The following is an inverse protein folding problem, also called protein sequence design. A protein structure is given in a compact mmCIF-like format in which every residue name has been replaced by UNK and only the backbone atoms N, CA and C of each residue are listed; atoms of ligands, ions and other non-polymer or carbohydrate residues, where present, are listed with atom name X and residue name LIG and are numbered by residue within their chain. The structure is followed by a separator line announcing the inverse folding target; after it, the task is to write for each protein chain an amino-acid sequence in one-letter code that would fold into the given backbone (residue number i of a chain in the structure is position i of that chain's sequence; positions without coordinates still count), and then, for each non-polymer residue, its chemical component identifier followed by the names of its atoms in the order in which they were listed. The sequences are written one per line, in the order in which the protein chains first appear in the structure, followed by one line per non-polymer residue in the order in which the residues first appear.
data_IF_299976058347
#
_entry.id   IF_299976058347
#
_cell.length_a   1.000
_cell.length_b   1.000
_cell.length_c   1.000
_cell.angle_alpha   90.00
_cell.angle_beta   90.00
_cell.angle_gamma   90.00
#
_symmetry.space_group_name_H-M   'P 1'
#
loop_
_entity.id
_entity.type
_entity.pdbx_description
1 polymer ?
#
# COMPACT_ATOMS: atom_id res chain seq x y z
N UNK A 1 -24.53 10.73 6.38
CA UNK A 1 -23.16 10.65 6.94
C UNK A 1 -22.50 9.82 6.70
N UNK A 2 -20.82 10.15 6.68
CA UNK A 2 -19.70 9.09 6.32
C UNK A 2 -19.40 8.44 7.73
N UNK A 3 -18.99 7.35 7.83
CA UNK A 3 -18.95 6.31 8.99
C UNK A 3 -17.62 6.06 8.79
N UNK A 4 -17.09 5.86 7.41
CA UNK A 4 -15.56 5.16 7.22
C UNK A 4 -15.23 6.03 6.34
N UNK A 5 -13.53 5.87 6.52
CA UNK A 5 -12.85 6.62 5.45
C UNK A 5 -11.73 4.94 5.39
N UNK A 6 -12.04 4.88 3.70
CA UNK A 6 -11.05 3.86 2.83
C UNK A 6 -10.10 4.62 1.90
N UNK A 7 -8.95 4.77 2.43
CA UNK A 7 -7.87 5.11 1.87
C UNK A 7 -6.91 4.34 0.91
N UNK A 8 -6.30 4.82 0.49
CA UNK A 8 -4.95 4.46 -0.67
C UNK A 8 -3.52 4.65 0.08
N UNK A 9 -2.50 4.85 -0.01
CA UNK A 9 -1.23 5.22 0.27
C UNK A 9 -0.46 6.20 -0.45
N UNK A 10 -0.22 5.48 -1.96
CA UNK A 10 0.60 6.16 -2.82
C UNK A 10 0.16 7.23 -3.16
N UNK A 11 0.57 8.69 -2.70
CA UNK A 11 0.08 10.18 -3.59
C UNK A 11 -1.03 10.50 -2.62
N UNK A 12 -1.77 9.60 -1.83
CA UNK A 12 -2.27 9.90 -0.67
C UNK A 12 -2.28 10.02 0.53
N UNK A 13 -1.95 9.49 1.68
CA UNK A 13 -1.04 9.12 2.99
C UNK A 13 0.09 9.33 2.45
N UNK A 14 1.11 9.28 1.59
CA UNK A 14 2.04 8.61 1.38
C UNK A 14 2.86 9.40 0.14
N UNK A 15 3.97 9.65 -0.02
CA UNK A 15 4.38 10.38 -1.16
C UNK A 15 4.40 8.92 -2.39
N UNK A 16 4.02 9.05 -3.61
CA UNK A 16 4.82 7.88 -4.16
C UNK A 16 6.39 8.36 -4.77
N UNK A 17 7.02 8.86 -4.80
CA UNK A 17 8.48 8.88 -4.17
C UNK A 17 9.25 8.29 -3.37
N UNK A 18 8.77 8.00 -2.18
CA UNK A 18 8.41 6.79 -1.19
C UNK A 18 9.14 5.57 -1.26
N UNK A 19 8.28 4.89 -2.05
CA UNK A 19 8.18 3.64 -2.81
C UNK A 19 9.40 4.15 -4.14
N UNK A 20 9.59 4.21 -4.39
CA UNK A 20 10.31 4.75 -6.09
C UNK A 20 11.68 4.83 -5.50
N UNK A 21 12.19 5.91 -4.34
CA UNK A 21 13.51 6.51 -4.17
C UNK A 21 13.99 5.94 -3.01
N UNK A 22 13.13 4.92 -2.07
CA UNK A 22 13.66 4.77 -1.04
C UNK A 22 13.37 3.06 -0.91
N UNK A 23 12.09 2.60 -1.16
CA UNK A 23 11.65 1.02 -0.81
C UNK A 23 12.26 0.40 -2.20
N UNK A 24 12.01 0.35 -3.14
CA UNK A 24 12.39 -0.03 -4.32
C UNK A 24 14.27 0.04 -4.52
N UNK A 25 15.03 0.71 -4.09
CA UNK A 25 16.40 0.79 -3.97
C UNK A 25 17.12 0.03 -2.71
N UNK A 26 16.49 0.11 -1.74
CA UNK A 26 16.77 -0.52 -0.50
C UNK A 26 16.26 -1.81 -1.02
N UNK A 27 15.42 -2.74 -1.33
CA UNK A 27 14.79 -3.71 -1.51
C UNK A 27 16.23 -4.18 -2.68
N UNK A 28 16.77 -3.58 -3.39
CA UNK A 28 17.71 -3.81 -4.86
C UNK A 28 19.06 -4.10 -4.01
N UNK A 29 19.35 -3.35 -3.34
CA UNK A 29 20.39 -3.24 -2.18
C UNK A 29 20.53 -4.43 -1.57
N UNK A 30 19.48 -4.56 -0.72
CA UNK A 30 19.72 -6.03 0.55
C UNK A 30 19.32 -6.78 -0.16
N UNK A 31 18.69 -7.32 -1.48
CA UNK A 31 18.30 -8.69 -1.57
C UNK A 31 19.00 -9.82 -2.11
N UNK A 32 19.97 -9.42 -2.59
CA UNK A 32 21.82 -10.93 -2.36
C UNK A 32 21.55 -10.89 -1.26
N UNK A 33 22.45 -9.95 -0.56
CA UNK A 33 22.64 -10.23 1.15
C UNK A 33 21.76 -11.04 1.96
N UNK A 34 20.63 -10.99 2.21
CA UNK A 34 19.29 -11.27 2.24
C UNK A 34 19.21 -12.46 1.94
N UNK A 35 18.72 -12.78 0.41
CA UNK A 35 18.80 -14.48 -0.09
C UNK A 35 19.60 -15.15 0.55
N UNK A 36 21.32 -15.00 0.31
CA UNK A 36 22.61 -15.75 0.67
C UNK A 36 22.19 -15.81 2.15
N UNK A 37 21.91 -15.05 3.08
CA UNK A 37 21.76 -15.33 4.41
C UNK A 37 20.86 -16.50 5.04
N UNK A 38 19.69 -16.59 4.08
CA UNK A 38 18.31 -16.73 4.73
C UNK A 38 18.03 -17.87 3.78
N UNK A 39 18.51 -18.11 2.71
CA UNK A 39 18.12 -19.28 1.54
C UNK A 39 17.91 -20.74 2.26
N UNK A 40 18.84 -21.02 3.23
CA UNK A 40 18.55 -22.17 4.00
C UNK A 40 17.68 -22.62 5.15
N UNK A 41 18.06 -21.47 5.86
CA UNK A 41 17.69 -21.40 7.33
C UNK A 41 16.10 -20.96 7.22
N UNK A 42 15.70 -20.15 6.33
CA UNK A 42 13.87 -19.71 6.54
C UNK A 42 13.11 -20.21 5.42
N UNK A 43 11.91 -20.76 6.47
CA UNK A 43 11.26 -21.72 5.46
C UNK A 43 10.45 -21.00 4.33
N UNK A 44 10.18 -19.69 4.63
CA UNK A 44 9.37 -18.33 3.43
C UNK A 44 10.30 -17.99 2.85
N UNK A 45 11.42 -17.99 2.82
CA UNK A 45 12.39 -17.60 2.18
C UNK A 45 12.75 -18.72 0.96
N UNK A 46 13.05 -19.74 1.20
CA UNK A 46 13.19 -21.33 0.54
C UNK A 46 12.07 -21.62 -0.44
N UNK A 47 10.44 -21.36 0.21
CA UNK A 47 9.86 -21.55 -0.21
C UNK A 47 9.74 -20.29 -1.68
N UNK A 48 10.02 -18.78 -1.33
CA UNK A 48 9.96 -17.80 -3.25
C UNK A 48 11.17 -18.54 -3.89
N UNK A 49 12.13 -18.99 -3.31
CA UNK A 49 13.31 -19.29 -3.95
C UNK A 49 12.97 -20.72 -5.15
N UNK A 50 12.44 -21.79 -4.53
CA UNK A 50 12.05 -22.75 -5.03
C UNK A 50 10.68 -22.38 -6.28
N UNK A 51 9.97 -21.26 -6.00
CA UNK A 51 9.17 -20.68 -7.34
C UNK A 51 9.88 -19.92 -8.04
N UNK A 52 11.03 -19.05 -7.80
CA UNK A 52 11.76 -18.45 -8.37
C UNK A 52 12.54 -19.85 -9.58
N UNK A 53 13.32 -20.79 -8.75
CA UNK A 53 14.43 -21.81 -9.89
C UNK A 53 12.79 -22.35 -10.78
N UNK A 54 11.81 -22.50 -10.49
CA UNK A 54 10.73 -23.60 -11.36
C UNK A 54 10.82 -22.30 -11.97
N UNK A 55 10.54 -21.28 -12.15
CA UNK A 55 9.92 -19.55 -12.94
C UNK A 55 10.95 -19.63 -14.17
N UNK A 56 12.25 -19.86 -13.67
CA UNK A 56 13.85 -19.52 -14.35
C UNK A 56 14.01 -20.57 -14.74
N UNK A 57 14.32 -21.83 -14.46
CA UNK A 57 15.04 -23.20 -14.25
C UNK A 57 16.10 -22.96 -14.14
N UNK A 58 16.32 -22.40 -13.23
CA UNK A 58 17.99 -22.09 -12.63
C UNK A 58 17.84 -23.44 -11.41
N UNK A 59 18.71 -24.40 -11.40
CA UNK A 59 18.90 -24.70 -9.82
C UNK A 59 18.61 -24.40 -9.26
N UNK A 60 17.67 -24.89 -7.90
CA UNK A 60 17.39 -24.58 -6.63
C UNK A 60 18.37 -24.27 -5.87
N UNK A 61 19.72 -24.69 -6.06
CA UNK A 61 20.87 -24.75 -4.76
C UNK A 61 22.12 -23.95 -5.76
N UNK A 62 21.79 -23.21 -6.63
CA UNK A 62 22.26 -22.10 -7.28
C UNK A 62 21.67 -20.75 -7.04
N UNK A 63 22.20 -20.42 -5.47
CA UNK A 63 21.20 -19.65 -5.13
C UNK A 63 22.36 -17.91 -6.05
N UNK A 64 23.49 -18.07 -6.11
CA UNK A 64 24.21 -16.89 -6.92
C UNK A 64 23.66 -16.82 -7.96
N UNK A 65 22.92 -17.94 -9.10
CA UNK A 65 21.95 -17.92 -9.78
C UNK A 65 20.65 -17.17 -9.81
N UNK A 66 19.74 -18.05 -8.89
CA UNK A 66 18.34 -17.12 -8.63
C UNK A 66 19.06 -16.01 -7.94
N UNK A 67 19.96 -15.33 -7.24
CA UNK A 67 19.94 -13.84 -7.25
C UNK A 67 20.11 -13.19 -8.26
N UNK A 68 20.87 -13.74 -9.65
CA UNK A 68 20.67 -12.91 -11.04
C UNK A 68 19.73 -12.87 -11.03
N UNK A 69 19.16 -13.79 -11.25
CA UNK A 69 17.58 -13.85 -11.74
C UNK A 69 16.40 -12.83 -11.35
N UNK A 70 16.56 -13.00 -9.56
CA UNK A 70 15.57 -11.84 -8.76
C UNK A 70 16.34 -10.57 -9.33
N UNK A 71 17.96 -10.41 -9.73
CA UNK A 71 18.10 -8.72 -9.45
C UNK A 71 17.28 -8.87 -11.21
N UNK A 72 17.21 -9.40 -12.29
CA UNK A 72 17.12 -9.01 -13.52
C UNK A 72 15.55 -8.33 -13.36
N UNK A 73 14.83 -8.88 -12.58
CA UNK A 73 13.22 -8.88 -12.61
C UNK A 73 13.05 -7.78 -11.87
N UNK A 74 13.89 -7.40 -10.79
CA UNK A 74 13.76 -5.69 -10.89
C UNK A 74 13.80 -4.82 -11.36
N UNK A 75 15.14 -5.19 -12.31
CA UNK A 75 15.38 -3.95 -13.34
C UNK A 75 14.33 -4.58 -14.38
N UNK A 76 14.26 -5.61 -14.71
CA UNK A 76 12.86 -5.67 -15.81
C UNK A 76 11.37 -4.73 -15.22
N UNK A 77 11.36 -4.25 -14.11
CA UNK A 77 9.88 -4.00 -13.23
C UNK A 77 9.12 -5.26 -13.76
N UNK A 78 9.36 -6.41 -13.31
CA UNK A 78 8.96 -7.54 -13.15
C UNK A 78 7.94 -7.83 -12.16
N UNK A 79 6.65 -7.88 -12.32
CA UNK A 79 5.91 -8.30 -11.42
C UNK A 79 5.22 -9.78 -10.99
N UNK A 80 6.34 -10.29 -10.07
CA UNK A 80 6.06 -11.57 -10.15
C UNK A 80 5.93 -11.84 -8.48
N UNK A 81 5.04 -12.49 -8.06
CA UNK A 81 4.69 -12.78 -6.68
C UNK A 81 5.61 -13.24 -5.63
N UNK A 82 6.86 -14.12 -6.14
CA UNK A 82 8.37 -14.06 -5.25
C UNK A 82 9.29 -13.31 -5.00
N UNK A 83 8.82 -12.65 -6.31
CA UNK A 83 9.95 -11.39 -5.74
C UNK A 83 9.28 -10.31 -5.03
N UNK A 84 7.97 -10.26 -5.02
CA UNK A 84 7.32 -9.05 -4.41
C UNK A 84 7.29 -9.51 -2.77
N UNK A 85 6.92 -11.03 -2.82
CA UNK A 85 7.40 -11.67 -1.35
C UNK A 85 9.08 -11.43 -0.75
N UNK A 86 9.79 -11.70 -1.11
CA UNK A 86 11.05 -11.55 -0.83
C UNK A 86 11.32 -9.97 -0.47
N UNK A 87 11.21 -9.05 -1.71
CA UNK A 87 10.94 -7.52 -0.86
C UNK A 87 10.56 -7.36 0.07
N UNK A 88 9.38 -7.88 0.22
CA UNK A 88 8.51 -7.67 1.12
C UNK A 88 9.18 -7.83 2.73
N UNK A 89 10.41 -9.34 2.38
CA UNK A 89 10.88 -9.72 3.58
C UNK A 89 12.20 -9.04 4.35
N UNK A 90 12.63 -8.44 2.86
CA UNK A 90 13.58 -7.56 3.49
C UNK A 90 13.32 -6.04 3.94
N UNK A 91 12.17 -5.74 3.08
CA UNK A 91 11.60 -4.11 4.17
C UNK A 91 11.33 -4.75 5.45
N UNK A 92 10.76 -5.77 5.72
CA UNK A 92 10.51 -5.76 7.03
C UNK A 92 11.92 -6.20 7.82
N UNK A 93 13.20 -6.82 7.70
CA UNK A 93 13.78 -6.48 7.80
C UNK A 93 14.47 -5.28 8.28
N UNK A 94 14.44 -3.99 7.31
CA UNK A 94 15.00 -3.00 7.59
C UNK A 94 14.52 -2.11 8.38
N UNK A 95 12.71 -2.01 8.64
CA UNK A 95 11.89 -1.64 9.30
C UNK A 95 12.34 -2.10 10.91
N UNK A 96 12.47 -3.20 11.42
CA UNK A 96 12.64 -3.83 12.22
C UNK A 96 14.13 -3.39 12.62
N UNK A 97 15.25 -2.78 12.16
CA UNK A 97 16.28 -2.77 12.36
C UNK A 97 16.36 -1.03 12.19
N UNK A 98 15.26 -0.79 11.91
CA UNK A 98 15.41 1.09 11.88
C UNK A 98 15.96 1.30 11.00
N UNK A 99 16.55 0.47 9.85
CA UNK A 99 16.95 1.05 8.29
C UNK A 99 16.23 2.15 7.55
N UNK A 100 15.16 1.33 8.13
CA UNK A 100 13.85 2.01 6.99
C UNK A 100 12.72 2.71 8.19
N UNK A 101 12.06 3.61 7.02
CA UNK A 101 11.09 4.75 8.61
C UNK A 101 10.56 4.80 7.11
N UNK A 102 8.56 4.56 7.56
CA UNK A 102 7.75 4.97 6.59
C UNK A 102 7.38 6.18 6.29
N UNK A 103 7.11 6.28 5.36
CA UNK A 103 6.65 7.71 4.75
C UNK A 103 5.08 8.03 5.30
N UNK A 104 5.09 9.00 6.04
CA UNK A 104 3.39 9.89 5.96
C UNK A 104 3.59 11.26 5.78
N UNK A 105 2.65 11.61 4.92
CA UNK A 105 2.32 13.21 4.91
C UNK A 105 2.00 13.34 6.64
N UNK A 106 2.23 14.44 6.83
CA UNK A 106 2.21 15.82 8.56
C UNK A 106 0.44 15.48 8.89
N UNK A 107 0.09 16.26 7.22
CA UNK A 107 -1.26 16.46 7.43
C UNK A 107 -2.21 15.03 7.41
N UNK A 108 -2.24 14.03 6.74
CA UNK A 108 -2.58 12.77 7.00
C UNK A 108 -2.38 11.91 8.25
N UNK A 109 -1.11 12.03 8.87
CA UNK A 109 -1.39 11.60 10.04
C UNK A 109 -1.61 12.18 10.88
N UNK A 110 -2.05 13.56 11.24
CA UNK A 110 -2.69 14.77 11.96
C UNK A 110 -4.20 14.24 11.90
N UNK A 111 -4.24 14.22 10.77
CA UNK A 111 -5.74 14.04 10.26
C UNK A 111 -6.35 12.33 10.51
N UNK A 112 -5.83 11.55 10.23
CA UNK A 112 -5.97 9.99 10.49
C UNK A 112 -6.23 9.90 11.66
N UNK A 113 -5.28 10.34 13.18
CA UNK A 113 -5.56 10.45 14.39
C UNK A 113 -6.40 10.76 14.65
N UNK A 114 -7.13 12.21 14.09
CA UNK A 114 -8.55 13.01 14.51
C UNK A 114 -9.47 12.49 14.42
N UNK A 115 -9.66 11.79 12.91
CA UNK A 115 -10.65 10.99 12.36
C UNK A 115 -10.73 9.47 13.05
N UNK A 116 -9.90 9.37 13.29
CA UNK A 116 -9.85 7.75 14.60
C UNK A 116 -10.72 8.37 15.97
N UNK A 117 -10.04 9.12 16.58
CA UNK A 117 -10.39 10.00 17.91
C UNK A 117 -12.00 10.13 18.31
N UNK A 118 -12.27 10.68 16.83
CA UNK A 118 -13.95 10.86 16.00
C UNK A 118 -15.05 9.70 16.21
N UNK A 119 -14.58 8.68 16.37
CA UNK A 119 -14.94 7.37 16.09
C UNK A 119 -15.45 7.02 14.28
N UNK A 120 -14.59 7.47 13.56
CA UNK A 120 -14.68 7.10 11.65
C UNK A 120 -13.96 5.58 12.14
N UNK A 121 -14.20 4.43 11.69
CA UNK A 121 -13.47 4.02 11.47
C UNK A 121 -12.29 3.87 10.14
N UNK A 122 -11.52 3.70 10.18
CA UNK A 122 -10.39 4.02 9.27
C UNK A 122 -9.70 2.67 8.38
N UNK A 123 -9.80 2.35 7.34
CA UNK A 123 -9.22 1.15 6.53
C UNK A 123 -8.47 1.73 5.21
N UNK A 124 -7.17 0.87 4.83
CA UNK A 124 -6.51 1.29 3.85
C UNK A 124 -7.02 0.26 2.67
N UNK A 125 -6.80 0.76 1.32
CA UNK A 125 -6.73 -0.62 0.43
C UNK A 125 -5.93 0.19 -0.95
N UNK A 126 -4.93 -0.71 -1.18
CA UNK A 126 -3.51 0.02 -1.50
C UNK A 126 -3.29 -1.85 -2.74
N UNK A 127 -2.23 -1.66 -3.63
CA UNK A 127 -1.64 -2.41 -4.43
C UNK A 127 -0.57 -3.24 -3.76
N UNK A 128 0.02 -2.89 -2.43
CA UNK A 128 0.84 -3.51 -1.78
C UNK A 128 0.06 -4.84 -0.53
N UNK A 129 0.95 -5.73 -0.42
CA UNK A 129 0.07 -6.52 0.24
C UNK A 129 0.06 -6.15 1.54
N UNK A 130 -1.12 -6.78 2.35
CA UNK A 130 -1.15 -6.15 4.32
C UNK A 130 0.03 -6.48 4.37
N UNK A 131 0.64 -6.88 4.53
CA UNK A 131 1.94 -7.27 5.08
C UNK A 131 2.84 -5.91 5.19
N UNK A 132 2.70 -5.33 3.46
CA UNK A 132 3.59 -4.14 3.20
C UNK A 132 3.00 -3.03 4.12
N UNK A 133 2.03 -2.97 3.68
CA UNK A 133 0.80 -1.77 4.28
C UNK A 133 0.96 -1.50 5.79
N UNK A 134 0.99 -2.88 6.56
CA UNK A 134 1.55 -2.44 8.04
C UNK A 134 2.72 -2.20 8.17
N UNK A 135 3.61 -3.13 7.19
CA UNK A 135 4.98 -2.09 7.75
C UNK A 135 4.94 -0.68 7.39
N UNK A 136 4.16 0.02 6.17
CA UNK A 136 4.56 1.30 6.15
C UNK A 136 4.14 2.24 7.29
N UNK A 137 2.74 2.09 7.61
CA UNK A 137 2.15 2.36 8.79
C UNK A 137 2.93 2.29 9.79
N UNK A 138 2.92 1.29 10.53
CA UNK A 138 3.82 0.86 11.83
C UNK A 138 5.02 1.28 12.15
N UNK A 139 5.95 1.89 11.35
CA UNK A 139 7.27 2.14 11.43
C UNK A 139 7.42 3.39 10.59
N UNK A 140 6.42 4.52 10.60
CA UNK A 140 6.39 5.64 10.33
C UNK A 140 7.64 6.85 11.39
N UNK A 141 7.69 7.71 10.67
CA UNK A 141 8.83 8.68 11.17
C UNK A 141 7.42 9.71 12.38
N UNK A 142 6.28 9.48 12.62
CA UNK A 142 5.56 10.10 12.98
C UNK A 142 5.31 8.97 14.43
N UNK A 143 5.30 7.76 14.49
CA UNK A 143 4.87 6.98 14.61
C UNK A 143 4.22 5.58 14.60
N UNK A 144 3.48 4.73 15.53
CA UNK A 144 2.87 3.41 15.08
C UNK A 144 1.58 4.00 14.92
N UNK A 145 0.94 3.73 13.46
CA UNK A 145 -0.53 3.71 13.13
C UNK A 145 -1.36 3.24 12.87
N UNK A 146 -0.36 1.84 12.88
CA UNK A 146 -1.71 0.67 12.58
C UNK A 146 -2.44 0.42 13.60
N UNK A 147 -2.53 0.83 15.39
CA UNK A 147 -3.55 0.72 16.12
C UNK A 147 -4.76 1.41 15.53
N UNK A 148 -4.94 2.93 14.61
CA UNK A 148 -5.76 3.62 14.19
C UNK A 148 -6.47 3.09 12.88
N UNK A 149 -6.04 1.95 12.13
CA UNK A 149 -7.08 1.45 10.98
C UNK A 149 -7.37 0.33 11.59
N UNK A 150 -8.97 0.05 11.33
CA UNK A 150 -9.76 -1.16 11.62
C UNK A 150 -9.49 -2.44 10.80
N UNK A 151 -8.97 -2.05 9.91
CA UNK A 151 -8.29 -3.46 8.71
C UNK A 151 -7.75 -2.71 6.74
N UNK A 152 -7.21 -3.50 6.46
CA UNK A 152 -6.45 -3.27 5.47
C UNK A 152 -6.96 -4.50 3.82
N UNK A 153 -7.12 -4.11 3.23
CA UNK A 153 -7.61 -3.99 1.61
C UNK A 153 -6.04 -4.76 0.65
N UNK A 154 -6.11 -5.61 0.01
CA UNK A 154 -4.91 -5.82 -1.11
C UNK A 154 -5.54 -6.31 -2.39
N UNK A 155 -5.08 -6.43 -3.42
CA UNK A 155 -5.71 -6.81 -4.43
C UNK A 155 -6.11 -8.34 -4.97
N UNK A 156 -5.65 -9.30 -3.61
CA UNK A 156 -6.35 -10.53 -3.67
C UNK A 156 -7.64 -9.95 -3.57
N UNK A 157 -8.36 -8.96 -3.03
CA UNK A 157 -9.83 -8.62 -2.81
C UNK A 157 -10.36 -8.12 -4.44
N UNK A 158 -9.92 -7.51 -5.15
CA UNK A 158 -9.42 -7.35 -6.94
C UNK A 158 -8.77 -5.98 -6.97
N UNK A 159 -8.64 -5.56 -8.16
CA UNK A 159 -8.03 -4.58 -8.77
C UNK A 159 -8.43 -3.46 -8.61
N UNK A 160 -7.53 -2.26 -7.92
CA UNK A 160 -8.34 -0.82 -7.26
C UNK A 160 -9.12 -0.27 -9.05
N UNK A 161 -9.09 -0.28 -9.47
CA UNK A 161 -10.06 -0.18 -11.20
C UNK A 161 -11.24 -0.95 -11.40
N UNK A 162 -11.31 -1.72 -10.59
CA UNK A 162 -12.25 -2.64 -10.96
C UNK A 162 -13.58 -2.58 -9.95
N UNK A 163 -14.92 -1.88 -10.42
CA UNK A 163 -15.85 -2.07 -9.62
C UNK A 163 -16.28 -2.72 -8.20
N UNK A 164 -16.11 -4.30 -8.69
CA UNK A 164 -16.24 -5.42 -8.07
C UNK A 164 -15.55 -4.86 -7.26
N UNK A 165 -14.14 -5.14 -6.80
CA UNK A 165 -13.80 -4.44 -5.56
C UNK A 165 -14.18 -4.20 -4.69
N UNK A 166 -14.49 -3.06 -4.99
CA UNK A 166 -15.48 -1.83 -3.79
C UNK A 166 -16.50 -2.15 -3.70
N UNK A 167 -17.15 -3.06 -4.22
CA UNK A 167 -18.23 -3.69 -3.77
C UNK A 167 -18.39 -5.06 -2.95
N UNK A 168 -17.20 -5.65 -3.28
CA UNK A 168 -16.51 -6.81 -2.55
C UNK A 168 -16.07 -6.03 -1.04
N UNK A 169 -15.38 -5.13 -1.10
CA UNK A 169 -15.04 -4.05 0.18
C UNK A 169 -15.91 -3.98 1.10
N UNK A 170 -17.46 -3.23 0.68
CA UNK A 170 -18.70 -3.16 1.22
C UNK A 170 -19.57 -4.18 1.82
N UNK A 171 -19.62 -5.42 0.62
CA UNK A 171 -19.86 -6.29 1.68
C UNK A 171 -19.30 -6.89 3.07
N UNK A 172 -17.89 -6.87 2.49
CA UNK A 172 -17.27 -7.48 4.16
C UNK A 172 -17.33 -6.16 5.25
N UNK A 173 -17.24 -5.21 5.09
CA UNK A 173 -17.44 -4.06 5.56
C UNK A 173 -18.80 -3.82 6.36
N UNK A 174 -20.02 -4.60 5.87
CA UNK A 174 -21.34 -4.95 6.21
C UNK A 174 -22.06 -3.47 6.20
N UNK A 175 -21.77 -2.30 5.29
CA UNK A 175 -22.13 -1.00 5.41
C UNK A 175 -22.56 -0.55 4.07
N UNK A 176 -23.48 0.52 3.82
CA UNK A 176 -24.36 1.20 2.87
C UNK A 176 -23.18 2.27 2.45
N UNK A 177 -22.96 1.80 0.70
CA UNK A 177 -21.90 2.10 0.06
C UNK A 177 -21.62 4.03 0.13
N UNK A 178 -22.37 4.57 0.13
CA UNK A 178 -22.95 6.09 0.72
C UNK A 178 -22.12 7.02 1.79
N UNK A 179 -21.97 5.77 2.96
CA UNK A 179 -21.18 5.80 4.21
C UNK A 179 -19.93 5.65 4.38
N UNK A 180 -18.97 5.44 3.25
CA UNK A 180 -18.12 5.36 3.13
C UNK A 180 -17.06 6.49 2.26
N UNK A 181 -16.02 6.74 2.29
CA UNK A 181 -15.32 7.52 1.20
C UNK A 181 -14.38 7.31 1.21
N UNK A 182 -13.73 7.15 0.07
CA UNK A 182 -12.52 6.48 -0.60
C UNK A 182 -11.56 7.51 -0.92
N UNK A 183 -10.65 7.92 -0.62
CA UNK A 183 -9.39 8.98 -1.09
C UNK A 183 -8.39 8.10 -1.99
N UNK A 184 -8.26 8.70 -2.77
CA UNK A 184 -7.15 8.17 -4.28
C UNK A 184 -6.55 9.50 -4.35
N UNK A 185 -5.77 9.37 -5.53
CA UNK A 185 -4.79 10.21 -6.15
C UNK A 185 -5.11 9.80 -7.35
N UNK A 186 -5.83 8.65 -8.00
CA UNK A 186 -5.80 7.79 -9.43
C UNK A 186 -7.12 8.27 -9.61
N UNK A 187 -7.62 8.97 -10.73
CA UNK A 187 -9.01 9.22 -11.00
C UNK A 187 -9.81 7.82 -11.38
N UNK A 188 -9.44 7.11 -12.06
CA UNK A 188 -9.85 5.38 -12.73
C UNK A 188 -9.98 4.41 -10.89
N UNK A 189 -10.00 4.23 -10.12
CA UNK A 189 -9.96 4.20 -9.06
C UNK A 189 -11.10 5.01 -8.12
N UNK A 190 -10.94 6.16 -8.09
CA UNK A 190 -12.14 7.31 -7.49
C UNK A 190 -13.52 6.64 -8.50
N UNK A 191 -13.23 6.55 -10.14
CA UNK A 191 -14.20 6.32 -11.13
C UNK A 191 -14.75 4.96 -10.46
N UNK A 192 -14.38 3.49 -10.38
CA UNK A 192 -14.65 2.51 -9.92
C UNK A 192 -15.40 2.54 -8.29
N UNK A 193 -15.03 3.38 -7.70
CA UNK A 193 -15.69 3.39 -6.57
C UNK A 193 -16.86 4.15 -6.24
N UNK A 194 -17.26 5.31 -7.03
CA UNK A 194 -18.02 5.92 -7.23
C UNK A 194 -19.33 4.59 -8.11
N UNK A 195 -18.99 4.06 -9.11
CA UNK A 195 -19.90 2.98 -9.45
C UNK A 195 -20.39 2.26 -8.73
N UNK A 196 -19.74 1.94 -7.70
CA UNK A 196 -20.12 1.08 -6.31
C UNK A 196 -20.91 1.57 -5.62
N UNK A 197 -21.17 2.92 -5.56
CA UNK A 197 -22.00 3.89 -4.49
C UNK A 197 -21.52 4.59 -3.83
N UNK A 198 -19.73 4.58 -3.24
CA UNK A 198 -18.65 4.95 -2.14
C UNK A 198 -19.07 6.73 -2.76
N UNK A 199 -18.73 7.84 -1.57
CA UNK A 199 -18.64 8.83 -1.50
C UNK A 199 -16.95 8.88 -2.06
N UNK A 200 -15.98 9.79 -2.79
CA UNK A 200 -14.69 9.93 -3.31
C UNK A 200 -14.43 11.39 -2.74
N UNK A 201 -13.03 11.84 -2.59
CA UNK A 201 -12.30 12.60 -2.51
C UNK A 201 -10.36 12.66 -3.55
N UNK A 202 -10.72 13.24 -4.47
CA UNK A 202 -9.63 13.33 -5.58
C UNK A 202 -8.21 14.00 -4.32
N UNK A 203 -7.33 13.25 -4.00
CA UNK A 203 -5.85 13.92 -3.17
C UNK A 203 -4.97 14.24 -5.04
N UNK A 204 -4.96 15.55 -4.75
CA UNK A 204 -3.80 16.07 -5.75
C UNK A 204 -3.17 16.86 -5.15
N UNK A 205 -1.60 16.00 -4.79
CA UNK A 205 -0.69 16.43 -3.53
C UNK A 205 0.07 17.42 -4.49
N UNK A 206 0.51 17.77 -5.30
CA UNK A 206 1.01 18.16 -6.05
C UNK A 206 0.72 18.68 -7.78
N UNK A 207 1.37 19.57 -8.20
CA UNK A 207 1.46 20.00 -9.62
C UNK A 207 -0.67 21.08 -10.06
N UNK A 208 -1.03 20.87 -10.99
CA UNK A 208 -2.37 22.07 -11.22
C UNK A 208 -3.41 20.95 -10.69
N UNK A 209 -4.39 21.83 -10.39
CA UNK A 209 -6.12 20.75 -10.10
C UNK A 209 -6.55 20.38 -10.97
N UNK A 210 -7.44 19.79 -11.53
CA UNK A 210 -7.59 18.75 -12.60
C UNK A 210 -9.26 19.72 -12.64
N UNK A 211 -9.71 20.03 -13.59
CA UNK A 211 -11.28 20.65 -13.96
C UNK A 211 -12.15 19.55 -13.87
N UNK A 212 -12.66 19.23 -12.66
CA UNK A 212 -14.11 18.25 -12.39
C UNK A 212 -14.62 18.61 -11.66
N UNK A 213 -16.24 18.22 -11.89
CA UNK A 213 -16.70 18.14 -10.63
C UNK A 213 -16.47 17.47 -9.66
N UNK A 214 -15.64 16.50 -9.46
CA UNK A 214 -15.70 16.06 -7.91
C UNK A 214 -14.66 16.94 -7.28
N UNK A 215 -14.59 16.22 -5.95
CA UNK A 215 -14.36 16.93 -4.58
C UNK A 215 -12.92 16.73 -5.03
N UNK A 216 -11.98 18.31 -4.78
CA UNK A 216 -10.79 17.47 -5.29
C UNK A 216 -10.41 18.13 -3.80
N UNK A 217 -9.03 17.92 -3.43
CA UNK A 217 -8.09 18.26 -2.19
C UNK A 217 -6.78 18.23 -2.40
N UNK A 218 -6.08 19.03 -1.65
CA UNK A 218 -4.79 18.99 -1.16
C UNK A 218 -4.30 18.33 -0.22
N UNK A 219 -4.98 18.41 0.83
CA UNK A 219 -4.61 17.52 1.93
C UNK A 219 -5.97 17.25 2.81
N UNK A 220 -6.04 16.74 3.63
CA UNK A 220 -6.64 16.15 4.42
C UNK A 220 -7.18 16.92 5.66
N UNK A 221 -6.75 18.21 5.30
CA UNK A 221 -7.71 19.24 6.08
C UNK A 221 -8.79 19.87 5.38
N UNK A 222 -8.41 19.47 3.90
CA UNK A 222 -10.05 20.32 3.08
C UNK A 222 -10.47 19.08 3.03
N UNK A 223 -10.01 17.50 3.26
CA UNK A 223 -11.02 16.16 3.38
C UNK A 223 -11.86 16.19 4.51
N UNK A 224 -11.19 16.90 5.20
CA UNK A 224 -12.08 17.16 7.00
C UNK A 224 -13.04 18.21 7.05
N UNK A 225 -12.84 18.94 6.20
CA UNK A 225 -14.10 20.32 5.85
C UNK A 225 -15.02 19.56 5.19
N UNK A 226 -15.00 18.59 4.33
CA UNK A 226 -15.73 17.51 3.75
C UNK A 226 -16.49 16.80 4.67
N UNK A 227 -16.09 16.73 5.41
CA UNK A 227 -16.64 15.20 6.65
C UNK A 227 -17.57 16.30 7.36
N UNK A 228 -16.94 17.10 8.07
CA UNK A 228 -18.13 18.42 8.63
C UNK A 228 -19.60 18.79 7.93
N UNK A 229 -19.77 18.79 6.50
CA UNK A 229 -20.35 19.40 5.96
C UNK A 229 -21.62 18.36 5.83
N UNK A 230 -21.23 17.09 5.77
CA UNK A 230 -22.18 16.04 5.62
C UNK A 230 -22.59 15.17 6.62
#
# INVERSE_FOLDING_TARGET
MIRIVLTDIEGTTSSISFVHDVLFPYASTHLPGFVRDQSQDNPAVSEQLDAVAEASGIAREDVEGLIGVLESWIHEDRKDTSLKALQGMVWEQGYQQGELKGHIYADAADYLQRWHDRGLRLFVYSSGSVKAQKLIFGFTSEGDFTPFFSGYFDTRIGGKKEVASYRTILAELGVEAGTVLFLSDVEAELEAAEEAGMQTAWLVREGDLPETERFVARDFAEVDALLQKR
#
